data_IF_903138805637
#
_entry.id   IF_903138805637
#
_cell.length_a   1.000
_cell.length_b   1.000
_cell.length_c   1.000
_cell.angle_alpha   90.00
_cell.angle_beta   90.00
_cell.angle_gamma   90.00
#
_symmetry.space_group_name_H-M   'P 1'
#
loop_
_entity.id
_entity.type
_entity.pdbx_description
1 polymer ?
#
# COMPACT_ATOMS: atom_id res chain seq x y z
N UNK A 1 -38.66 -11.98 36.11
CA UNK A 1 -37.78 -11.83 35.36
C UNK A 1 -37.46 -10.87 34.28
N UNK A 2 -37.91 -9.60 34.45
CA UNK A 2 -37.39 -8.42 33.91
C UNK A 2 -36.09 -8.63 34.80
N UNK A 3 -35.62 -8.19 36.01
CA UNK A 3 -34.81 -8.40 36.78
C UNK A 3 -33.19 -9.04 36.57
N UNK A 4 -33.63 -10.47 36.12
CA UNK A 4 -33.07 -11.25 35.37
C UNK A 4 -32.24 -10.97 34.21
N UNK A 5 -33.42 -10.71 33.33
CA UNK A 5 -32.44 -10.50 32.18
C UNK A 5 -31.86 -9.05 32.22
N UNK A 6 -32.30 -8.18 33.19
CA UNK A 6 -31.21 -6.98 32.89
C UNK A 6 -30.14 -7.25 33.70
N UNK A 7 -29.68 -8.25 34.70
CA UNK A 7 -28.43 -8.57 35.48
C UNK A 7 -27.82 -9.46 34.13
N UNK A 8 -28.70 -10.68 33.04
CA UNK A 8 -27.52 -10.80 32.41
C UNK A 8 -27.15 -10.00 31.78
N UNK A 9 -27.76 -9.06 30.82
CA UNK A 9 -27.10 -8.56 30.26
C UNK A 9 -25.93 -7.40 30.48
N UNK A 10 -25.81 -6.78 31.92
CA UNK A 10 -24.82 -5.96 32.68
C UNK A 10 -24.14 -7.06 32.39
N UNK A 11 -23.71 -8.51 32.99
CA UNK A 11 -22.96 -9.24 32.83
C UNK A 11 -22.18 -9.74 31.78
N UNK A 12 -23.02 -9.44 31.05
CA UNK A 12 -22.35 -9.94 29.53
C UNK A 12 -21.53 -9.17 28.80
N UNK A 13 -22.50 -7.66 29.24
CA UNK A 13 -21.18 -6.31 28.84
C UNK A 13 -20.25 -5.95 29.50
N UNK A 14 -20.29 -6.49 30.72
CA UNK A 14 -18.58 -6.31 31.35
C UNK A 14 -17.91 -7.44 31.12
N UNK A 15 -18.51 -8.53 30.80
CA UNK A 15 -17.53 -9.85 30.37
C UNK A 15 -16.89 -9.32 29.11
N UNK A 16 -17.47 -8.44 27.86
CA UNK A 16 -17.16 -8.61 26.37
C UNK A 16 -16.03 -7.03 26.68
N UNK A 17 -16.44 -6.10 27.37
CA UNK A 17 -15.62 -5.11 28.22
C UNK A 17 -14.31 -5.49 28.57
N UNK A 18 -14.33 -6.64 29.40
CA UNK A 18 -13.23 -6.94 30.45
C UNK A 18 -12.24 -8.29 28.60
N UNK A 19 -12.96 -7.98 28.02
CA UNK A 19 -12.01 -8.97 26.95
C UNK A 19 -11.51 -8.50 25.93
N UNK A 20 -12.11 -7.56 25.74
CA UNK A 20 -11.92 -6.01 24.75
C UNK A 20 -10.30 -5.43 25.51
N UNK A 21 -10.44 -5.03 26.22
CA UNK A 21 -9.41 -4.27 27.73
C UNK A 21 -8.65 -5.35 27.66
N UNK A 22 -8.39 -6.89 27.49
CA UNK A 22 -7.20 -8.27 27.34
C UNK A 22 -6.63 -7.88 25.92
N UNK A 23 -7.42 -8.02 24.93
CA UNK A 23 -6.88 -7.83 23.93
C UNK A 23 -6.02 -6.86 23.44
N UNK A 24 -6.18 -5.62 23.85
CA UNK A 24 -5.68 -4.22 23.55
C UNK A 24 -4.73 -4.33 24.49
N UNK A 25 -4.24 -5.19 25.48
CA UNK A 25 -3.55 -5.14 26.10
C UNK A 25 -2.26 -5.77 25.77
N UNK A 26 -2.51 -6.95 25.64
CA UNK A 26 -1.89 -8.56 24.18
C UNK A 26 -1.42 -7.52 23.29
N UNK A 27 -2.09 -6.84 22.59
CA UNK A 27 -1.43 -6.00 21.21
C UNK A 27 -0.84 -5.02 21.60
N UNK A 28 -0.69 -3.79 22.63
CA UNK A 28 0.29 -3.03 23.31
C UNK A 28 1.40 -3.81 23.74
N UNK A 29 1.86 -5.02 23.90
CA UNK A 29 2.94 -5.53 24.46
C UNK A 29 3.77 -6.04 23.24
N UNK A 30 2.77 -6.37 22.07
CA UNK A 30 3.77 -6.82 20.75
C UNK A 30 4.22 -4.96 20.19
N UNK A 31 3.86 -4.45 20.16
CA UNK A 31 4.05 -2.92 19.90
C UNK A 31 5.10 -2.32 20.80
N UNK A 32 5.17 -2.19 21.88
CA UNK A 32 5.82 -1.94 23.15
C UNK A 32 6.89 -2.61 23.14
N UNK A 33 7.05 -3.80 22.79
CA UNK A 33 8.46 -4.76 22.53
C UNK A 33 9.45 -3.82 21.35
N UNK A 34 8.82 -3.02 20.57
CA UNK A 34 9.41 -2.05 19.14
C UNK A 34 10.09 -1.17 19.09
N UNK A 35 8.51 -0.31 19.72
CA UNK A 35 8.63 1.17 19.87
C UNK A 35 8.11 1.82 21.51
N UNK A 36 9.50 1.28 22.04
CA UNK A 36 9.47 1.30 24.11
C UNK A 36 10.11 2.52 24.47
N UNK A 37 10.80 3.84 23.31
CA UNK A 37 11.60 4.92 23.61
C UNK A 37 10.82 6.00 23.14
N UNK A 38 9.84 6.86 23.28
CA UNK A 38 8.84 7.48 22.63
C UNK A 38 9.97 8.94 22.17
N UNK A 39 11.35 9.24 22.12
CA UNK A 39 11.80 9.83 21.30
C UNK A 39 12.92 9.54 20.05
N UNK A 40 12.60 7.96 19.81
CA UNK A 40 13.09 7.55 18.42
C UNK A 40 11.75 7.34 17.37
N UNK A 41 12.02 7.51 16.34
CA UNK A 41 11.42 7.11 15.31
C UNK A 41 10.19 5.96 15.65
N UNK A 42 8.66 6.30 15.11
CA UNK A 42 7.86 6.12 15.66
C UNK A 42 6.69 5.52 14.71
N UNK A 43 5.53 4.97 14.68
CA UNK A 43 4.22 4.54 14.44
C UNK A 43 2.81 4.80 14.71
N UNK A 44 2.10 4.43 13.50
CA UNK A 44 0.98 4.98 13.78
C UNK A 44 -0.15 3.46 13.46
N UNK A 45 -0.55 3.00 14.71
CA UNK A 45 -1.36 1.94 14.20
C UNK A 45 -2.69 2.34 14.59
N UNK A 46 -3.55 1.37 13.67
CA UNK A 46 -5.23 1.12 13.60
C UNK A 46 -5.68 0.03 13.30
N UNK A 47 -6.74 -0.56 14.09
CA UNK A 47 -7.65 -1.34 13.90
C UNK A 47 -8.90 -1.26 14.36
N UNK A 48 -9.45 -2.18 12.96
CA UNK A 48 -11.18 -1.30 12.95
C UNK A 48 -11.59 -2.81 12.73
N UNK A 49 -13.06 -3.07 12.88
CA UNK A 49 -14.08 -3.94 12.72
C UNK A 49 -15.36 -3.41 12.65
N UNK A 50 -15.86 -3.17 10.84
CA UNK A 50 -16.84 -1.88 10.73
C UNK A 50 -16.16 -0.72 11.51
N UNK A 51 -17.48 0.32 11.82
CA UNK A 51 -16.59 1.93 12.50
C UNK A 51 -16.39 1.09 14.06
N UNK A 52 -16.18 -0.44 14.29
CA UNK A 52 -16.08 0.45 15.90
C UNK A 52 -14.16 -0.30 15.81
N UNK A 53 -13.20 0.97 16.82
CA UNK A 53 -12.12 0.90 16.55
C UNK A 53 -11.35 -0.49 18.39
N UNK A 54 -11.04 -1.80 17.51
CA UNK A 54 -10.34 -2.22 18.41
C UNK A 54 -9.29 -2.18 18.87
N UNK A 55 -8.23 -1.57 18.31
CA UNK A 55 -7.20 -0.93 19.16
C UNK A 55 -6.42 0.56 18.00
N UNK A 56 -5.68 1.35 18.28
CA UNK A 56 -5.56 2.17 18.04
C UNK A 56 -4.04 3.25 19.09
N UNK A 57 -3.27 3.28 18.49
CA UNK A 57 -1.44 3.85 19.16
C UNK A 57 -1.10 4.38 18.30
N UNK A 58 -0.55 5.88 18.75
CA UNK A 58 0.70 6.42 17.90
C UNK A 58 1.95 6.19 18.98
N UNK A 59 3.04 5.84 18.65
CA UNK A 59 4.41 5.76 19.21
C UNK A 59 5.31 7.18 18.62
N UNK A 60 6.42 7.17 19.03
CA UNK A 60 7.74 8.16 18.83
C UNK A 60 7.35 9.18 17.79
N UNK A 61 8.07 9.35 17.21
CA UNK A 61 7.95 10.67 16.55
C UNK A 61 7.62 10.73 15.24
N UNK A 62 7.59 11.88 14.63
CA UNK A 62 7.23 11.59 13.20
C UNK A 62 8.54 12.43 12.21
N UNK A 63 8.79 13.18 13.39
CA UNK A 63 9.93 14.14 12.83
C UNK A 63 10.96 14.09 14.25
N UNK A 64 12.49 13.66 13.71
CA UNK A 64 13.48 13.33 14.75
C UNK A 64 13.89 15.11 15.14
N UNK A 65 13.72 16.18 13.96
CA UNK A 65 14.35 17.30 14.30
C UNK A 65 13.31 18.44 15.02
N UNK A 66 12.26 18.13 14.48
CA UNK A 66 10.91 19.26 15.22
C UNK A 66 10.48 18.45 16.40
N UNK A 67 10.80 17.51 16.68
CA UNK A 67 10.30 16.60 17.86
C UNK A 67 8.58 16.55 17.33
N UNK A 68 8.31 16.77 16.39
CA UNK A 68 6.82 16.76 16.42
C UNK A 68 6.05 15.11 16.51
N UNK A 69 5.07 14.67 17.35
CA UNK A 69 4.82 13.34 17.77
C UNK A 69 4.09 12.81 16.60
N UNK A 70 4.45 11.62 16.44
CA UNK A 70 3.28 10.43 15.26
C UNK A 70 1.44 10.67 15.86
N UNK A 71 0.68 10.99 15.12
CA UNK A 71 -0.52 11.12 15.50
C UNK A 71 -1.04 10.20 14.21
N UNK A 72 -2.59 9.96 13.87
CA UNK A 72 -3.07 10.13 12.94
C UNK A 72 -3.42 10.66 11.92
N UNK A 73 -2.83 11.74 12.34
CA UNK A 73 -3.14 12.73 10.91
C UNK A 73 -1.78 12.75 10.28
N UNK A 74 -1.02 12.25 11.05
CA UNK A 74 0.51 12.28 10.35
C UNK A 74 1.01 11.37 8.68
N UNK A 75 1.39 12.34 7.46
CA UNK A 75 1.36 11.86 6.44
C UNK A 75 2.58 11.55 6.36
N UNK A 76 2.50 9.35 6.22
CA UNK A 76 3.90 8.62 5.76
C UNK A 76 3.52 8.64 4.33
N UNK A 77 4.99 8.41 4.07
CA UNK A 77 5.36 7.76 2.80
C UNK A 77 4.39 5.99 2.15
N UNK A 78 3.34 6.57 1.81
CA UNK A 78 2.62 4.83 1.85
C UNK A 78 3.84 4.01 0.66
N UNK A 79 4.81 4.09 0.26
CA UNK A 79 5.27 3.63 -0.59
C UNK A 79 4.39 2.63 -1.65
N UNK A 80 4.83 1.51 -1.73
CA UNK A 80 4.57 0.45 -2.74
C UNK A 80 2.70 0.03 -2.58
N UNK A 81 2.27 0.86 -1.49
CA UNK A 81 0.83 0.77 -1.26
C UNK A 81 -0.20 1.56 -2.14
N UNK A 82 0.65 2.43 -2.42
CA UNK A 82 -0.02 3.83 -3.89
C UNK A 82 -0.04 2.66 -5.06
N UNK A 83 0.13 1.69 -4.94
CA UNK A 83 -0.28 0.58 -6.21
C UNK A 83 -1.92 0.79 -6.32
N UNK A 84 -2.59 0.32 -4.98
CA UNK A 84 -3.75 0.02 -5.25
C UNK A 84 -4.63 1.34 -5.70
N UNK A 85 -3.99 2.53 -5.76
CA UNK A 85 -4.76 3.63 -6.34
C UNK A 85 -4.71 4.18 -7.59
N UNK A 86 -3.98 3.61 -7.86
CA UNK A 86 -3.15 3.54 -9.00
C UNK A 86 -3.97 2.42 -10.29
N UNK A 87 -4.33 1.28 -9.71
CA UNK A 87 -4.91 0.21 -10.18
C UNK A 87 -6.96 0.48 -9.99
N UNK A 88 -7.25 1.47 -9.15
CA UNK A 88 -8.12 1.96 -9.07
C UNK A 88 -8.81 2.90 -10.38
N UNK A 89 -7.22 3.39 -10.32
CA UNK A 89 -7.48 4.49 -11.43
C UNK A 89 -7.57 3.83 -13.04
N UNK A 90 -7.26 2.84 -13.53
CA UNK A 90 -7.05 2.14 -14.29
C UNK A 90 -8.48 0.78 -14.50
N UNK A 91 -9.02 0.82 -13.73
CA UNK A 91 -10.68 0.05 -13.17
C UNK A 91 -11.45 0.89 -13.36
N UNK A 92 -11.37 1.81 -12.88
CA UNK A 92 -12.44 3.04 -13.06
C UNK A 92 -12.53 3.84 -14.44
N UNK A 93 -11.04 3.86 -15.35
CA UNK A 93 -11.21 3.92 -17.06
C UNK A 93 -11.95 3.01 -17.24
N UNK A 94 -11.30 1.86 -17.47
CA UNK A 94 -12.13 0.27 -17.75
C UNK A 94 -13.76 0.69 -17.60
N UNK A 95 -14.41 1.14 -16.08
CA UNK A 95 -15.58 0.67 -16.27
C UNK A 95 -16.05 1.98 -16.83
N UNK A 96 -15.49 3.29 -17.30
CA UNK A 96 -16.43 3.78 -18.29
C UNK A 96 -16.09 3.69 -19.67
N UNK A 97 -15.73 2.54 -20.21
CA UNK A 97 -15.03 2.12 -21.02
C UNK A 97 -13.97 3.23 -22.28
N UNK A 98 -13.44 3.94 -21.37
CA UNK A 98 -12.48 4.42 -22.21
C UNK A 98 -11.21 3.97 -22.44
N UNK A 99 -10.93 2.77 -21.52
CA UNK A 99 -10.01 1.79 -22.05
C UNK A 99 -10.54 -0.05 -21.67
N UNK A 100 -9.35 -0.93 -22.21
CA UNK A 100 -9.89 -2.03 -21.56
C UNK A 100 -8.79 -2.93 -20.74
N UNK A 101 -8.85 -3.52 -19.98
CA UNK A 101 -7.75 -4.06 -19.28
C UNK A 101 -6.85 -5.27 -20.09
N UNK A 102 -8.08 -5.35 -21.30
CA UNK A 102 -6.69 -6.44 -22.49
C UNK A 102 -6.21 -5.47 -23.46
N UNK A 103 -6.30 -4.44 -23.09
CA UNK A 103 -5.81 -3.44 -24.18
C UNK A 103 -3.85 -3.34 -23.98
N UNK A 104 -3.08 -3.79 -25.10
CA UNK A 104 -2.31 -4.31 -24.88
C UNK A 104 -1.35 -2.68 -24.51
N UNK A 105 -0.02 -2.71 -24.16
CA UNK A 105 0.67 -1.54 -24.22
C UNK A 105 0.90 -0.34 -24.96
N UNK A 106 1.23 -1.31 -26.47
CA UNK A 106 1.72 -0.80 -27.57
C UNK A 106 0.73 0.58 -28.16
N UNK A 107 -0.72 -0.04 -27.65
CA UNK A 107 -1.25 1.01 -27.91
C UNK A 107 -1.58 2.32 -27.40
N UNK A 108 -0.97 2.62 -25.63
CA UNK A 108 -0.69 3.74 -25.38
C UNK A 108 0.81 3.93 -25.33
N UNK A 109 1.80 3.43 -26.05
CA UNK A 109 3.26 3.37 -25.94
C UNK A 109 3.65 2.91 -27.22
N UNK A 110 2.95 4.00 -28.60
CA UNK A 110 3.67 3.50 -29.98
C UNK A 110 5.02 3.50 -30.05
N UNK A 111 5.93 4.37 -29.30
CA UNK A 111 7.08 4.50 -29.11
C UNK A 111 7.86 3.19 -28.64
N UNK A 112 7.39 2.12 -28.52
CA UNK A 112 7.98 0.89 -27.85
C UNK A 112 7.87 -0.07 -28.91
N UNK A 113 8.62 -0.42 -29.31
CA UNK A 113 9.51 -1.17 -31.10
C UNK A 113 9.37 -2.62 -30.36
N UNK A 114 9.70 -3.11 -29.63
CA UNK A 114 9.89 -4.38 -29.41
C UNK A 114 8.11 -5.12 -29.63
N UNK A 115 8.39 -5.85 -30.55
CA UNK A 115 6.79 -6.41 -31.19
C UNK A 115 6.22 -7.00 -29.95
N UNK A 116 6.66 -7.68 -28.79
CA UNK A 116 6.37 -8.19 -27.48
C UNK A 116 5.19 -7.12 -26.56
N UNK A 117 5.52 -6.22 -26.96
CA UNK A 117 4.59 -4.95 -26.22
C UNK A 117 3.17 -4.99 -27.12
N UNK A 118 2.69 -5.81 -27.78
CA UNK A 118 1.27 -6.44 -28.47
C UNK A 118 1.01 -7.42 -27.83
N UNK A 119 1.64 -8.00 -26.57
CA UNK A 119 0.70 -9.11 -25.90
C UNK A 119 0.94 -8.77 -24.50
N UNK A 120 1.65 -8.02 -24.12
CA UNK A 120 1.54 -7.19 -22.65
C UNK A 120 0.65 -6.43 -22.44
N UNK A 121 -0.18 -6.63 -22.12
CA UNK A 121 -1.86 -5.52 -21.51
C UNK A 121 -1.98 -5.04 -20.28
N UNK A 122 -2.42 -4.19 -19.71
CA UNK A 122 -2.87 -3.52 -18.67
C UNK A 122 -3.09 -4.74 -17.15
N UNK A 123 -3.69 -5.61 -18.04
CA UNK A 123 -3.93 -6.62 -16.78
C UNK A 123 -2.72 -7.68 -16.25
N UNK A 124 -1.54 -7.54 -17.34
CA UNK A 124 -0.21 -7.90 -17.01
C UNK A 124 0.48 -6.88 -16.85
N UNK A 125 -0.27 -5.95 -16.44
CA UNK A 125 1.06 -4.50 -15.67
C UNK A 125 0.48 -4.52 -14.19
N UNK A 126 -0.82 -4.63 -13.70
CA UNK A 126 -1.62 -4.59 -12.89
C UNK A 126 -1.11 -6.07 -11.80
N UNK A 127 -0.96 -7.11 -12.68
CA UNK A 127 -1.00 -8.58 -11.96
C UNK A 127 0.81 -8.50 -12.02
N UNK A 128 1.53 -7.60 -12.07
CA UNK A 128 3.08 -8.31 -11.82
C UNK A 128 3.03 -9.20 -13.09
N UNK A 129 2.47 -9.30 -14.24
CA UNK A 129 2.81 -11.10 -15.12
C UNK A 129 3.06 -10.64 -16.38
N UNK A 130 3.85 -9.58 -16.61
CA UNK A 130 4.35 -8.83 -17.66
C UNK A 130 5.29 -9.47 -18.30
N UNK A 131 6.25 -9.83 -17.48
CA UNK A 131 7.61 -10.66 -17.88
C UNK A 131 8.52 -9.26 -18.37
N UNK A 132 8.43 -7.96 -18.29
CA UNK A 132 9.24 -6.80 -18.64
C UNK A 132 10.37 -6.90 -17.66
N UNK A 133 11.62 -6.76 -17.81
CA UNK A 133 12.86 -6.87 -16.71
C UNK A 133 12.95 -5.54 -16.16
N UNK A 134 13.30 -5.28 -14.96
CA UNK A 134 13.88 -3.87 -14.58
C UNK A 134 15.16 -3.26 -15.05
N UNK A 135 15.14 -3.28 -15.67
CA UNK A 135 16.12 -2.79 -16.70
C UNK A 135 16.59 -1.29 -16.49
N UNK A 136 16.19 -0.87 -15.48
CA UNK A 136 17.06 0.87 -14.64
C UNK A 136 18.08 0.47 -14.20
N UNK A 137 18.84 2.06 -14.38
CA UNK A 137 20.73 1.94 -14.00
C UNK A 137 20.41 2.41 -13.18
N UNK A 138 19.76 1.71 -11.89
CA UNK A 138 19.96 1.46 -10.25
C UNK A 138 21.06 1.84 -9.74
N UNK A 139 21.95 1.69 -10.11
CA UNK A 139 23.77 2.17 -9.97
C UNK A 139 23.90 3.45 -10.04
N UNK A 140 23.32 4.14 -10.75
CA UNK A 140 23.46 5.60 -11.19
C UNK A 140 22.60 6.25 -10.65
N UNK A 141 23.80 6.89 -9.30
CA UNK A 141 22.90 7.73 -7.99
C UNK A 141 21.84 9.15 -8.96
N UNK A 142 22.41 9.72 -10.32
CA UNK A 142 21.84 10.75 -10.35
C UNK A 142 20.62 10.43 -11.26
N UNK A 143 20.34 9.13 -11.80
CA UNK A 143 19.10 8.30 -12.59
C UNK A 143 18.27 8.15 -11.44
N UNK A 144 18.93 7.48 -10.18
CA UNK A 144 17.78 7.30 -8.90
C UNK A 144 17.63 8.73 -8.28
N UNK A 145 17.79 9.76 -8.24
CA UNK A 145 17.84 10.70 -7.55
C UNK A 145 16.66 11.83 -8.76
N UNK A 146 16.87 11.76 -9.60
CA UNK A 146 16.50 12.76 -10.92
C UNK A 146 15.34 12.30 -11.45
N UNK A 147 15.13 11.04 -11.72
CA UNK A 147 13.94 10.14 -12.34
C UNK A 147 12.76 10.38 -11.82
N UNK A 148 11.86 10.60 -12.76
CA UNK A 148 10.02 10.91 -12.51
C UNK A 148 9.65 9.88 -13.35
N UNK A 149 8.19 10.11 -13.05
CA UNK A 149 7.27 8.85 -14.08
C UNK A 149 7.49 9.16 -15.66
N UNK A 150 8.03 9.67 -16.21
CA UNK A 150 8.18 9.63 -17.37
C UNK A 150 9.68 8.98 -18.17
N UNK A 151 10.63 9.45 -17.27
CA UNK A 151 12.35 9.42 -17.02
C UNK A 151 12.66 7.83 -16.74
N UNK A 152 11.99 7.36 -15.67
CA UNK A 152 12.23 5.74 -14.83
C UNK A 152 12.33 5.02 -15.97
N UNK A 153 10.76 4.98 -16.81
CA UNK A 153 10.64 4.13 -17.54
C UNK A 153 11.10 4.03 -19.02
N UNK A 154 11.79 4.81 -19.38
CA UNK A 154 12.39 5.03 -21.02
C UNK A 154 13.32 4.29 -21.31
N UNK A 155 13.80 3.35 -20.38
CA UNK A 155 14.53 2.53 -20.91
C UNK A 155 13.72 1.33 -21.78
N UNK A 156 12.76 0.96 -21.65
CA UNK A 156 11.50 0.00 -22.22
C UNK A 156 11.43 0.85 -23.77
N UNK A 157 11.78 1.10 -24.39
CA UNK A 157 12.32 2.03 -25.56
C UNK A 157 12.94 0.93 -26.62
N UNK A 158 14.20 0.65 -25.43
CA UNK A 158 15.47 -0.31 -26.18
C UNK A 158 15.26 -2.11 -25.88
N UNK A 159 14.38 -1.83 -25.33
CA UNK A 159 13.92 -3.47 -24.87
C UNK A 159 14.20 -4.85 -25.89
N UNK A 160 14.95 -5.48 -25.81
CA UNK A 160 14.77 -6.83 -26.44
C UNK A 160 14.56 -8.05 -26.21
N UNK A 161 14.11 -8.48 -24.96
CA UNK A 161 13.53 -9.75 -24.33
C UNK A 161 12.38 -9.31 -23.43
N UNK A 162 12.12 -10.21 -23.37
CA UNK A 162 11.36 -10.60 -21.65
C UNK A 162 11.76 -11.42 -21.03
N UNK A 163 11.78 -11.47 -19.60
CA UNK A 163 12.39 -12.52 -18.66
C UNK A 163 11.47 -13.58 -19.09
N UNK A 164 9.95 -13.79 -19.20
CA UNK A 164 9.32 -14.58 -19.48
C UNK A 164 7.99 -14.58 -19.94
N UNK A 165 7.05 -14.85 -20.68
CA UNK A 165 6.05 -14.73 -21.70
C UNK A 165 4.92 -14.07 -20.61
N UNK A 166 3.82 -13.07 -21.21
CA UNK A 166 3.25 -12.49 -20.64
C UNK A 166 2.09 -13.65 -19.87
N UNK A 167 1.81 -12.99 -18.57
CA UNK A 167 0.67 -14.45 -17.87
C UNK A 167 1.42 -15.49 -17.35
N UNK A 168 2.43 -15.97 -17.57
CA UNK A 168 2.91 -17.29 -17.40
C UNK A 168 3.68 -17.14 -15.48
N UNK A 169 4.52 -16.09 -15.28
CA UNK A 169 5.24 -16.08 -13.95
C UNK A 169 5.03 -14.54 -13.66
N UNK A 170 5.32 -14.69 -12.22
CA UNK A 170 4.67 -13.74 -11.25
C UNK A 170 6.35 -12.98 -11.29
N UNK A 171 6.40 -11.66 -11.58
CA UNK A 171 7.69 -10.83 -11.09
C UNK A 171 7.48 -9.59 -10.59
N UNK A 172 7.42 -8.98 -9.20
CA UNK A 172 7.08 -7.81 -8.60
C UNK A 172 8.24 -6.59 -9.63
N UNK A 173 7.85 -5.64 -10.17
CA UNK A 173 8.71 -4.74 -10.58
C UNK A 173 7.60 -3.54 -10.81
N UNK A 174 8.26 -2.63 -9.69
CA UNK A 174 7.71 -1.26 -10.17
C UNK A 174 7.52 -0.51 -11.53
N UNK A 175 8.56 -0.81 -12.44
CA UNK A 175 8.47 0.30 -13.68
C UNK A 175 6.72 -0.46 -14.10
N UNK A 176 6.54 -1.15 -14.29
CA UNK A 176 5.02 -1.72 -15.14
C UNK A 176 4.26 -0.83 -14.49
N UNK A 177 3.98 -0.63 -13.22
CA UNK A 177 3.32 0.69 -11.97
C UNK A 177 3.50 1.89 -12.30
N UNK A 178 4.87 1.78 -12.90
CA UNK A 178 5.13 3.38 -13.02
C UNK A 178 4.27 3.98 -14.50
N UNK A 179 4.30 3.45 -15.25
CA UNK A 179 3.84 3.68 -16.78
C UNK A 179 2.06 3.63 -16.10
N UNK A 180 1.54 3.43 -15.40
CA UNK A 180 0.15 3.82 -15.04
C UNK A 180 -0.20 4.81 -14.84
N UNK A 181 0.72 6.28 -14.84
CA UNK A 181 1.23 7.41 -14.67
C UNK A 181 0.80 7.82 -16.15
N UNK A 182 1.28 7.69 -17.07
CA UNK A 182 1.52 8.08 -18.58
C UNK A 182 0.00 7.83 -19.32
N UNK A 183 -0.06 6.05 -18.43
CA UNK A 183 -1.54 5.32 -19.20
C UNK A 183 -2.80 6.26 -18.83
N UNK A 184 -2.92 6.96 -18.00
CA UNK A 184 -3.84 7.72 -17.44
C UNK A 184 -4.06 9.34 -18.13
N UNK A 185 -2.65 9.51 -18.43
CA UNK A 185 -3.02 10.87 -19.23
C UNK A 185 -2.88 10.89 -20.48
N UNK A 186 -2.55 9.86 -20.94
CA UNK A 186 -2.93 9.51 -22.26
C UNK A 186 -3.87 9.11 -23.16
N UNK A 187 -4.94 8.46 -22.02
CA UNK A 187 -6.10 7.82 -22.32
C UNK A 187 -7.34 9.00 -21.74
N UNK A 188 -6.95 9.61 -21.15
CA UNK A 188 -8.34 10.73 -20.74
C UNK A 188 -7.18 12.44 -21.23
N UNK A 189 -6.39 12.85 -21.30
CA UNK A 189 -6.00 14.07 -21.70
C UNK A 189 -5.61 15.18 -20.22
N UNK A 190 -6.16 14.44 -19.16
CA UNK A 190 -5.74 14.83 -17.79
C UNK A 190 -4.55 14.45 -17.19
N UNK A 191 -4.10 15.53 -16.88
CA UNK A 191 -2.65 15.07 -15.68
C UNK A 191 -3.24 14.18 -14.86
N UNK A 192 -2.26 13.19 -14.59
CA UNK A 192 -2.20 12.26 -13.69
C UNK A 192 -2.82 12.59 -12.32
N UNK A 193 -2.12 13.67 -11.74
CA UNK A 193 -2.74 13.98 -10.32
C UNK A 193 -4.03 14.32 -9.98
N UNK A 194 -4.21 15.34 -11.32
CA UNK A 194 -5.38 16.33 -11.04
C UNK A 194 -6.62 15.28 -11.33
N UNK A 195 -6.50 13.92 -12.46
CA UNK A 195 -7.55 12.99 -12.09
C UNK A 195 -7.02 11.51 -10.79
N UNK A 196 -6.28 11.28 -10.26
CA UNK A 196 -5.79 11.18 -8.89
C UNK A 196 -6.84 11.64 -7.76
N UNK A 197 -6.40 13.09 -7.82
CA UNK A 197 -7.41 14.14 -7.09
C UNK A 197 -8.93 14.08 -7.24
N UNK A 198 -9.60 14.16 -8.63
CA UNK A 198 -10.69 14.37 -8.77
C UNK A 198 -11.80 13.43 -8.51
N UNK A 199 -11.06 12.18 -8.98
CA UNK A 199 -11.64 10.61 -8.98
C UNK A 199 -11.65 9.38 -8.31
N UNK A 200 -10.27 9.66 -7.90
CA UNK A 200 -9.81 8.67 -6.77
C UNK A 200 -9.69 9.47 -4.93
N UNK A 201 -9.28 10.36 -5.04
CA UNK A 201 -8.85 10.91 -3.43
C UNK A 201 -10.45 11.49 -2.99
N UNK A 202 -10.85 12.60 -4.04
CA UNK A 202 -12.21 13.03 -3.23
C UNK A 202 -13.63 12.71 -3.27
N UNK A 203 -13.74 11.49 -4.28
CA UNK A 203 -14.58 10.40 -4.32
C UNK A 203 -14.40 9.52 -3.19
N UNK A 204 -13.27 9.57 -2.70
CA UNK A 204 -12.75 8.39 -1.57
C UNK A 204 -13.02 9.15 0.30
N UNK A 205 -13.26 10.61 0.01
CA UNK A 205 -13.28 11.60 0.96
C UNK A 205 -11.66 11.96 1.68
N UNK A 206 -10.80 11.46 0.77
CA UNK A 206 -9.41 11.65 1.37
C UNK A 206 -8.86 12.74 1.13
N UNK A 207 -8.27 13.64 2.31
CA UNK A 207 -7.98 15.35 2.45
C UNK A 207 -6.64 15.86 2.47
N UNK A 208 -5.79 15.34 2.88
CA UNK A 208 -4.33 15.32 3.29
C UNK A 208 -3.54 14.42 2.68
N UNK A 209 -4.12 13.37 1.37
CA UNK A 209 -2.98 12.75 0.94
C UNK A 209 -2.76 13.29 -0.35
N UNK A 210 -1.11 13.42 -0.55
CA UNK A 210 -0.32 14.62 -1.36
C UNK A 210 0.72 13.44 -2.09
N UNK A 211 0.93 13.14 -3.25
CA UNK A 211 2.28 12.94 -3.93
C UNK A 211 3.18 14.05 -3.42
N UNK A 212 4.03 13.31 -3.37
CA UNK A 212 5.73 14.15 -2.98
C UNK A 212 5.96 14.42 -4.45
N UNK A 213 6.23 16.01 -4.19
CA UNK A 213 7.43 16.66 -4.88
C UNK A 213 8.68 17.64 -3.98
N UNK A 214 9.65 17.76 -4.43
CA UNK A 214 10.50 18.20 -3.79
C UNK A 214 9.89 19.98 -3.41
N UNK A 215 9.23 20.67 -3.59
CA UNK A 215 8.67 22.18 -3.19
C UNK A 215 7.62 22.19 -2.88
N UNK A 216 6.70 21.15 -2.26
CA UNK A 216 5.24 20.60 -1.82
C UNK A 216 5.10 20.47 -0.24
N UNK A 217 4.66 21.77 -0.23
CA UNK A 217 4.53 21.42 1.42
C UNK A 217 2.79 20.42 1.75
N UNK A 218 3.57 19.42 2.58
CA UNK A 218 2.64 18.25 2.96
C UNK A 218 2.58 18.46 4.40
N UNK A 219 1.47 18.65 4.97
CA UNK A 219 0.78 19.07 6.25
C UNK A 219 1.43 17.18 7.30
N UNK A 220 1.73 17.95 8.55
CA UNK A 220 2.56 16.55 9.37
C UNK A 220 2.89 15.43 8.72
N UNK A 221 4.12 16.13 7.76
CA UNK A 221 5.05 15.38 6.68
C UNK A 221 5.68 14.47 7.84
N UNK A 222 5.95 12.84 8.27
CA UNK A 222 6.62 11.97 8.72
C UNK A 222 8.06 11.99 7.98
N UNK A 223 8.86 11.84 8.79
CA UNK A 223 10.31 11.76 7.95
C UNK A 223 10.47 10.17 8.03
N UNK A 224 11.41 9.22 7.00
CA UNK A 224 11.81 8.32 7.51
C UNK A 224 13.23 7.79 7.77
N UNK A 225 13.45 6.90 8.56
CA UNK A 225 14.95 6.85 9.34
C UNK A 225 15.09 5.36 9.21
N UNK A 226 16.73 5.44 9.44
CA UNK A 226 17.76 4.11 9.35
C UNK A 226 18.27 4.60 10.69
N UNK A 227 19.14 3.43 10.76
CA UNK A 227 19.90 3.45 11.89
C UNK A 227 21.71 3.38 11.09
N UNK A 228 22.71 4.38 11.01
CA UNK A 228 23.99 4.26 10.73
C UNK A 228 24.67 3.28 11.32
N UNK A 229 26.11 3.22 10.67
CA UNK A 229 27.07 2.43 11.58
C UNK A 229 27.58 2.36 12.96
N UNK A 230 27.00 3.60 13.28
CA UNK A 230 27.12 3.93 14.77
C UNK A 230 25.52 3.76 15.65
N UNK A 231 25.26 3.02 14.79
CA UNK A 231 23.64 2.80 15.34
C UNK A 231 22.61 3.77 15.94
N UNK A 232 23.08 5.24 15.29
CA UNK A 232 22.52 6.46 15.52
C UNK A 232 21.38 6.34 14.29
N UNK A 233 19.96 7.07 14.49
CA UNK A 233 19.06 7.03 13.83
C UNK A 233 19.29 8.38 12.85
N UNK A 234 19.45 8.38 11.40
CA UNK A 234 19.61 8.86 10.17
C UNK A 234 18.52 9.11 9.79
N UNK A 235 17.60 10.54 9.39
CA UNK A 235 17.02 10.60 8.27
C UNK A 235 17.28 10.06 6.95
N UNK A 236 16.45 9.60 6.09
CA UNK A 236 16.80 8.49 5.03
C UNK A 236 15.20 8.18 3.86
N UNK A 237 14.79 9.92 3.99
CA UNK A 237 13.77 9.85 3.06
C UNK A 237 14.79 10.29 1.51
N UNK A 238 13.50 10.60 0.65
CA UNK A 238 14.16 11.73 -0.44
C UNK A 238 14.97 11.06 -1.46
N UNK A 239 15.06 9.72 -1.87
CA UNK A 239 15.77 9.34 -2.75
C UNK A 239 17.34 9.20 -2.35
N UNK A 240 17.86 8.77 -1.18
CA UNK A 240 19.23 7.70 -1.16
C UNK A 240 19.32 6.90 -1.95
N UNK A 241 17.80 5.99 -1.88
CA UNK A 241 18.29 4.63 -2.79
C UNK A 241 17.24 4.35 -3.52
N UNK A 242 15.92 5.42 -3.75
CA UNK A 242 14.87 5.01 -4.79
C UNK A 242 14.08 6.25 -4.95
N UNK A 243 13.36 5.87 -6.10
CA UNK A 243 12.51 6.60 -7.03
C UNK A 243 11.23 7.09 -6.11
N UNK A 244 12.05 7.80 -5.17
CA UNK A 244 11.00 8.82 -4.54
C UNK A 244 9.26 9.92 -5.41
N UNK A 245 10.16 10.25 -6.53
CA UNK A 245 9.50 10.86 -7.23
C UNK A 245 8.18 10.34 -8.26
N UNK A 246 8.42 8.76 -8.49
CA UNK A 246 7.28 8.39 -9.59
C UNK A 246 6.29 7.87 -8.58
N UNK A 247 4.81 8.57 -9.23
CA UNK A 247 4.03 8.69 -8.35
C UNK A 247 2.96 7.74 -8.48
N UNK A 248 2.47 6.72 -9.42
CA UNK A 248 1.76 5.85 -10.03
C UNK A 248 2.52 4.13 -8.66
N UNK A 249 3.33 4.58 -8.69
CA UNK A 249 3.71 3.10 -7.69
C UNK A 249 4.56 3.60 -6.45
N UNK A 250 4.71 4.93 -6.18
CA UNK A 250 5.40 4.73 -4.54
C UNK A 250 5.55 6.06 -3.60
N UNK A 251 5.19 7.36 -4.71
CA UNK A 251 5.28 8.50 -4.42
C UNK A 251 3.68 9.06 -3.29
N UNK A 252 3.06 8.42 -3.25
CA UNK A 252 2.08 9.14 -2.38
C UNK A 252 2.22 9.11 -0.55
N UNK A 253 2.41 9.87 -0.46
CA UNK A 253 1.90 10.27 1.34
C UNK A 253 0.75 10.16 2.00
N UNK A 254 0.03 9.69 3.01
CA UNK A 254 -1.20 9.29 3.53
C UNK A 254 -1.11 9.26 4.96
N UNK A 255 -2.53 9.88 5.21
CA UNK A 255 -2.31 9.45 7.11
C UNK A 255 -3.43 8.23 7.28
N UNK A 256 -2.94 7.60 8.25
CA UNK A 256 -4.21 6.59 8.94
C UNK A 256 -5.53 7.18 8.63
N UNK A 257 -5.77 8.65 9.02
CA UNK A 257 -7.46 8.76 8.49
C UNK A 257 -7.26 8.61 7.85
N UNK A 258 -7.40 9.28 6.09
CA UNK A 258 -7.09 9.51 5.05
C UNK A 258 -7.58 7.75 4.72
N UNK A 259 -6.23 6.92 4.85
CA UNK A 259 -6.47 5.92 4.89
C UNK A 259 -7.90 4.96 5.46
N UNK A 260 -8.35 5.69 6.36
CA UNK A 260 -9.93 4.62 6.64
C UNK A 260 -10.64 5.46 5.79
N UNK A 261 -10.85 6.60 5.63
CA UNK A 261 -11.71 6.89 4.46
C UNK A 261 -11.58 6.33 2.96
N UNK A 262 -10.49 6.11 2.78
CA UNK A 262 -9.85 4.97 1.48
C UNK A 262 -10.49 3.77 1.60
N UNK A 263 -10.38 2.84 3.07
CA UNK A 263 -10.76 1.61 3.41
C UNK A 263 -12.22 1.72 2.77
N UNK A 264 -13.19 2.63 3.80
CA UNK A 264 -14.35 2.89 3.61
C UNK A 264 -15.09 2.97 1.95
N UNK A 265 -14.39 3.35 1.59
CA UNK A 265 -14.53 4.03 -0.12
C UNK A 265 -14.48 2.86 -0.68
N UNK A 266 -13.51 1.71 -0.53
CA UNK A 266 -13.38 0.75 -0.95
C UNK A 266 -14.90 -0.04 -0.64
N UNK A 267 -15.02 -0.60 0.85
CA UNK A 267 -15.95 -1.23 1.31
C UNK A 267 -16.63 -0.88 0.60
N UNK A 268 -17.50 0.17 0.39
CA UNK A 268 -19.11 0.82 -0.26
C UNK A 268 -19.01 1.18 -1.42
N UNK A 269 -18.09 0.45 -2.08
CA UNK A 269 -18.05 0.58 -3.63
C UNK A 269 -18.21 2.16 -4.61
N UNK A 270 -17.68 3.05 -3.81
CA UNK A 270 -17.74 4.82 -4.21
C UNK A 270 -16.52 5.12 -4.71
N UNK A 271 -15.32 4.40 -5.54
CA UNK A 271 -14.24 4.60 -5.94
C UNK A 271 -14.03 3.57 -6.95
N UNK A 272 -15.20 2.61 -7.07
CA UNK A 272 -15.37 1.10 -7.90
C UNK A 272 -16.63 0.40 -8.02
N UNK A 273 -16.76 -0.25 -8.82
CA UNK A 273 -17.84 -1.05 -9.09
C UNK A 273 -17.69 -2.33 -7.97
N UNK A 274 -18.68 -3.23 -7.45
CA UNK A 274 -18.84 -4.36 -7.06
C UNK A 274 -17.92 -5.54 -7.97
N UNK A 275 -18.00 -5.50 -8.92
CA UNK A 275 -17.40 -6.12 -10.24
C UNK A 275 -15.95 -6.27 -10.18
N UNK A 276 -15.54 -4.89 -10.00
CA UNK A 276 -14.02 -4.33 -10.04
C UNK A 276 -13.29 -4.99 -8.99
N UNK A 277 -14.19 -4.51 -7.71
CA UNK A 277 -13.30 -4.87 -6.98
C UNK A 277 -13.42 -6.39 -6.88
N UNK A 278 -14.11 -7.35 -6.92
CA UNK A 278 -14.35 -8.72 -7.19
C UNK A 278 -12.98 -9.29 -8.04
N UNK A 279 -12.37 -8.23 -9.24
CA UNK A 279 -11.06 -8.35 -10.42
C UNK A 279 -10.12 -8.40 -9.33
N UNK A 280 -10.58 -6.84 -9.12
CA UNK A 280 -8.60 -6.59 -7.91
C UNK A 280 -8.58 -7.85 -7.18
N UNK A 281 -9.61 -8.04 -6.18
CA UNK A 281 -9.01 -8.80 -5.12
C UNK A 281 -8.80 -10.48 -5.73
N UNK A 282 -9.09 -10.85 -7.48
CA UNK A 282 -8.52 -11.96 -7.66
C UNK A 282 -7.22 -11.95 -7.50
N UNK A 283 -6.70 -13.23 -7.16
CA UNK A 283 -5.34 -13.70 -6.80
C UNK A 283 -5.12 -14.03 -8.59
N UNK A 284 -4.66 -13.58 -9.28
CA UNK A 284 -4.65 -13.73 -10.95
C UNK A 284 -3.00 -14.33 -10.89
N UNK A 285 -2.17 -14.71 -10.31
CA UNK A 285 -1.35 -15.48 -9.95
C UNK A 285 -0.61 -15.79 -9.01
N UNK A 286 -0.64 -17.22 -8.49
CA UNK A 286 0.11 -17.39 -7.09
C UNK A 286 1.52 -17.01 -7.00
N UNK A 287 1.79 -17.15 -6.03
CA UNK A 287 3.50 -16.31 -5.47
C UNK A 287 4.31 -17.62 -5.03
N UNK A 288 5.46 -18.01 -5.57
CA UNK A 288 5.37 -18.57 -4.40
C UNK A 288 6.71 -18.17 -3.00
N UNK A 289 6.29 -18.83 -2.23
CA UNK A 289 6.61 -18.17 -0.36
C UNK A 289 8.14 -17.82 -0.77
N UNK A 290 8.73 -17.20 -0.39
CA UNK A 290 9.77 -16.34 0.01
C UNK A 290 10.11 -15.14 1.04
N UNK A 291 10.96 -15.78 1.55
CA UNK A 291 10.85 -15.27 3.32
C UNK A 291 11.83 -13.80 3.22
N UNK A 292 12.90 -13.60 2.06
CA UNK A 292 13.65 -12.23 2.01
C UNK A 292 12.55 -11.33 1.47
N UNK A 293 11.71 -11.95 0.50
CA UNK A 293 10.60 -10.54 0.52
C UNK A 293 9.16 -10.91 0.90
N UNK A 294 9.08 -11.33 2.01
CA UNK A 294 7.68 -11.74 3.01
C UNK A 294 6.86 -12.53 2.33
N UNK A 295 6.94 -12.79 1.19
CA UNK A 295 5.78 -13.45 0.68
C UNK A 295 5.64 -15.19 1.52
N UNK A 296 4.27 -15.02 1.87
CA UNK A 296 3.26 -16.10 2.31
C UNK A 296 3.18 -17.26 1.86
N UNK A 297 3.10 -18.39 2.50
CA UNK A 297 1.94 -19.69 2.16
C UNK A 297 0.75 -19.15 1.28
N UNK A 298 0.08 -19.43 0.41
CA UNK A 298 -1.24 -19.18 -0.38
C UNK A 298 -1.47 -17.80 -0.50
N UNK A 299 -0.10 -16.95 -0.93
CA UNK A 299 -0.06 -15.58 -1.36
C UNK A 299 -0.31 -15.89 -3.04
N UNK A 300 -1.00 -14.84 -3.18
CA UNK A 300 -1.24 -14.85 -4.67
C UNK A 300 -1.58 -13.19 -5.08
N UNK A 301 -1.19 -12.57 -6.61
CA UNK A 301 -1.70 -10.84 -6.73
C UNK A 301 -2.23 -10.61 -7.74
N UNK A 302 -3.04 -9.71 -7.11
CA UNK A 302 -4.64 -9.10 -7.72
C UNK A 302 -4.12 -7.87 -8.14
N UNK A 303 -5.05 -7.11 -8.25
CA UNK A 303 -4.51 -5.65 -9.10
C UNK A 303 -4.11 -4.67 -8.29
N UNK A 304 -3.01 -4.57 -7.87
CA UNK A 304 -2.65 -3.99 -6.59
C UNK A 304 -2.66 -4.26 -5.46
N UNK A 305 -2.96 -5.21 -5.07
CA UNK A 305 -3.00 -6.30 -4.01
C UNK A 305 -2.33 -7.51 -3.94
N UNK A 306 -2.19 -7.91 -3.05
CA UNK A 306 -1.89 -9.31 -2.24
C UNK A 306 -3.12 -9.76 -1.98
N UNK A 307 -3.04 -11.10 -2.12
CA UNK A 307 -4.40 -11.91 -1.85
C UNK A 307 -3.73 -13.43 -1.40
N UNK A 308 -4.07 -13.10 0.20
CA UNK A 308 -3.53 -14.36 1.02
C UNK A 308 -5.13 -15.55 1.31
N UNK A 309 -5.11 -16.52 0.87
CA UNK A 309 -5.74 -17.22 0.96
C UNK A 309 -5.38 -19.29 1.50
N UNK A 310 -5.89 -18.87 2.72
CA UNK A 310 -5.05 -19.99 3.66
C UNK A 310 -6.09 -21.05 3.74
N UNK A 311 -5.85 -22.37 3.76
CA UNK A 311 -7.41 -23.41 4.29
C UNK A 311 -7.51 -22.47 5.30
N UNK A 312 -8.93 -22.80 6.25
CA UNK A 312 -9.29 -22.40 7.74
C UNK A 312 -9.47 -21.18 8.07
N UNK A 313 -8.90 -20.20 7.31
CA UNK A 313 -8.77 -18.62 7.82
C UNK A 313 -9.82 -17.81 6.43
N UNK A 314 -9.82 -16.87 7.45
CA UNK A 314 -10.32 -15.67 6.57
C UNK A 314 -9.53 -15.13 5.35
N UNK A 315 -9.76 -15.09 4.51
CA UNK A 315 -8.85 -14.48 2.72
C UNK A 315 -8.53 -12.78 3.22
N UNK A 316 -6.91 -12.37 3.61
CA UNK A 316 -6.47 -11.46 3.84
C UNK A 316 -6.05 -10.68 2.39
N UNK A 317 -6.52 -9.43 2.52
CA UNK A 317 -6.28 -8.47 1.24
C UNK A 317 -6.02 -7.42 1.98
N UNK A 318 -4.33 -7.64 1.19
CA UNK A 318 -3.19 -6.40 1.78
C UNK A 318 -2.14 -6.13 1.00
N UNK A 319 -1.32 -4.83 1.03
CA UNK A 319 -0.06 -4.69 0.09
C UNK A 319 0.84 -4.12 1.37
N UNK A 320 2.09 -3.94 0.80
CA UNK A 320 3.80 -3.67 1.83
C UNK A 320 3.79 -2.39 1.48
N UNK A 321 4.54 -1.90 1.92
CA UNK A 321 4.99 -0.26 1.26
C UNK A 321 6.65 -0.37 2.29
N UNK A 322 7.79 -0.53 1.53
CA UNK A 322 8.95 0.02 1.88
C UNK A 322 9.55 1.29 0.95
N UNK A 323 10.04 2.12 1.57
CA UNK A 323 10.66 3.04 0.65
C UNK A 323 11.11 4.33 1.73
N UNK A 324 12.75 4.26 1.11
CA UNK A 324 13.50 5.11 2.47
C UNK A 324 13.64 4.35 3.58
N UNK A 325 12.89 5.69 4.77
CA UNK A 325 13.01 4.64 6.14
C UNK A 325 11.50 4.38 6.48
N UNK A 326 10.79 4.38 5.58
CA UNK A 326 9.20 3.80 5.72
C UNK A 326 8.99 2.53 5.79
N UNK A 327 7.96 2.04 6.45
CA UNK A 327 7.79 0.27 6.66
C UNK A 327 6.10 0.43 6.78
N UNK A 328 5.63 -0.03 6.18
CA UNK A 328 3.89 0.16 5.68
C UNK A 328 3.56 -1.03 5.94
N UNK A 329 2.04 -1.33 6.26
CA UNK A 329 1.21 -2.29 6.29
C UNK A 329 0.09 -2.06 6.52
N UNK A 330 -1.05 -2.47 5.31
CA UNK A 330 -2.15 -1.90 4.68
C UNK A 330 -2.85 -3.07 4.70
N UNK A 331 -3.63 -3.69 5.57
CA UNK A 331 -4.36 -5.04 5.23
C UNK A 331 -5.44 -4.83 5.52
N UNK A 332 -6.57 -5.65 5.44
CA UNK A 332 -7.91 -6.00 5.67
C UNK A 332 -8.51 -8.11 5.46
N UNK A 333 -9.53 -8.12 6.28
CA UNK A 333 -10.22 -9.34 5.73
C UNK A 333 -11.64 -8.85 5.44
N UNK A 334 -12.22 -8.89 4.28
CA UNK A 334 -13.26 -8.35 3.83
C UNK A 334 -14.58 -9.11 4.17
N UNK A 335 -14.44 -10.29 4.57
CA UNK A 335 -15.52 -11.41 5.34
C UNK A 335 -15.91 -10.82 6.34
N UNK A 336 -14.97 -10.22 7.43
CA UNK A 336 -14.94 -9.83 8.78
C UNK A 336 -14.98 -8.12 9.05
N UNK A 337 -15.20 -7.35 7.60
CA UNK A 337 -15.10 -6.17 7.57
C UNK A 337 -14.37 -5.45 8.45
N UNK A 338 -12.70 -6.37 8.88
CA UNK A 338 -11.61 -5.52 9.39
C UNK A 338 -10.71 -5.01 8.40
N UNK A 339 -10.38 -4.05 9.28
CA UNK A 339 -8.95 -3.44 8.70
C UNK A 339 -7.68 -3.70 9.85
N UNK A 340 -6.53 -3.59 8.88
CA UNK A 340 -5.21 -3.25 9.86
C UNK A 340 -4.43 -2.36 9.64
N UNK A 341 -4.49 -1.07 9.67
CA UNK A 341 -3.43 -0.41 9.30
C UNK A 341 -1.88 -0.16 10.35
N UNK A 342 -0.71 -0.56 9.69
CA UNK A 342 0.63 0.24 10.61
C UNK A 342 1.52 0.34 9.49
N UNK A 343 1.60 2.02 9.54
CA UNK A 343 2.37 2.58 9.35
C UNK A 343 3.88 3.28 10.15
N UNK A 344 4.82 2.83 9.72
CA UNK A 344 6.43 3.46 10.37
C UNK A 344 7.03 3.90 10.07
N UNK A 345 7.65 4.40 10.23
CA UNK A 345 9.37 5.80 10.09
C UNK A 345 10.39 5.24 10.13
N UNK A 346 10.43 3.55 10.60
CA UNK A 346 12.01 3.32 10.45
C UNK A 346 11.59 1.50 9.92
N UNK A 347 12.80 1.30 9.21
CA UNK A 347 12.32 -0.61 8.55
C UNK A 347 13.16 -1.40 9.64
N UNK A 348 13.55 -0.76 10.61
CA UNK A 348 14.78 -2.11 11.68
C UNK A 348 13.55 -3.09 12.30
N UNK A 349 12.46 -3.75 11.71
CA UNK A 349 10.71 -4.42 12.47
C UNK A 349 11.03 -5.10 11.64
N UNK A 350 10.54 -6.23 12.40
CA UNK A 350 10.17 -7.32 12.05
C UNK A 350 8.23 -7.31 11.69
N UNK A 351 7.77 -6.70 10.36
CA UNK A 351 6.69 -6.26 10.19
C UNK A 351 5.87 -7.59 10.09
N UNK A 352 6.12 -8.41 9.78
CA UNK A 352 5.44 -9.51 9.30
C UNK A 352 5.19 -10.54 10.40
N UNK A 353 5.96 -10.56 11.29
CA UNK A 353 5.97 -11.20 12.73
C UNK A 353 4.97 -10.50 13.65
N UNK A 354 4.93 -8.83 13.85
CA UNK A 354 4.08 -8.01 14.08
C UNK A 354 3.02 -8.67 13.87
N UNK A 355 2.71 -8.19 12.77
CA UNK A 355 1.47 -8.10 12.27
C UNK A 355 0.62 -10.12 12.66
N UNK A 356 1.51 -10.78 12.40
CA UNK A 356 0.75 -12.15 12.60
C UNK A 356 0.61 -12.94 13.80
N UNK A 357 1.48 -11.98 14.83
CA UNK A 357 1.33 -11.80 16.19
C UNK A 357 -0.22 -11.29 16.69
N UNK A 358 -0.51 -9.85 16.00
CA UNK A 358 -1.35 -9.31 15.98
C UNK A 358 -2.84 -10.14 15.84
N UNK A 359 -3.01 -10.95 14.18
CA UNK A 359 -4.17 -11.61 14.07
C UNK A 359 -3.94 -12.97 14.59
N UNK A 360 -3.18 -13.71 15.07
CA UNK A 360 -3.25 -14.73 16.03
C UNK A 360 -4.11 -14.45 17.89
N UNK A 361 -3.54 -13.03 18.32
CA UNK A 361 -4.05 -12.47 19.41
C UNK A 361 -5.69 -12.00 19.08
N UNK A 362 -6.94 -11.74 17.89
CA UNK A 362 -7.73 -11.43 17.32
C UNK A 362 -7.86 -12.71 16.60
N UNK A 363 -7.34 -14.43 16.78
CA UNK A 363 -7.76 -15.88 16.46
C UNK A 363 -8.45 -15.58 14.83
N UNK A 364 -7.42 -15.16 13.92
CA UNK A 364 -7.94 -14.44 12.82
C UNK A 364 -6.84 -14.98 12.24
#
# INVERSE_FOLDING_TARGET
>A
MILAMLALASATQAQDMSKDVMVQAEIDKVFNAVYNNPDEPGAAVLIMQGDDVIYSRCFGLADMVTKERVTFATNFCIASVSKQFSAVALMQLAEQGVLSLNDPLSKFFPEFQAPFFKDITLHHIMSHTSGIPDARPRDDRNFVLYSNDVSSVQYMRTLDHLNFMPGTQYEYINPTFQLIYQIVERATGIPFETYMQENVFDKAGMKTCRYFEPDRDIAHLAHGYVRDDDGLWKEYDYGEESFFGTKADGALYCSINDFVSWERALRDNRVWTAASKRLAYNPWIQIQPDAEYGYQPGTGYGYGFFVQDLPQHPTRVYHLGDNGGFTIYAGKIPERDLIFLFFSTRPDIDRLGIVNKVYSILNL
#
